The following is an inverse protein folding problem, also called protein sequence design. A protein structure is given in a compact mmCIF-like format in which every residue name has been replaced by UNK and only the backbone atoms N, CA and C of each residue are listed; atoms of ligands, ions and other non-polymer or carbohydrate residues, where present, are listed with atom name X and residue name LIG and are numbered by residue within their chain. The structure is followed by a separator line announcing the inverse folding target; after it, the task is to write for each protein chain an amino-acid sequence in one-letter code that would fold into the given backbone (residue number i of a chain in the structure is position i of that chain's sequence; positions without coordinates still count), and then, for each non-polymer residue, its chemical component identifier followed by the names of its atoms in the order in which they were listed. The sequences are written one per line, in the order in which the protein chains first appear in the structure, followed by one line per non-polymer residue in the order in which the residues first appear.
data_IF_414032187499
#
_entry.id   IF_414032187499
#
_cell.length_a   1.000
_cell.length_b   1.000
_cell.length_c   1.000
_cell.angle_alpha   90.00
_cell.angle_beta   90.00
_cell.angle_gamma   90.00
#
_symmetry.space_group_name_H-M   'P 1'
#
loop_
_entity.id
_entity.type
_entity.pdbx_description
1 polymer ?
#
# COMPACT_ATOMS: atom_id res chain seq x y z
N UNK A 1 18.66 -15.18 -5.73
CA UNK A 1 18.14 -13.35 -5.85
C UNK A 1 16.70 -13.62 -5.85
N UNK A 2 15.49 -13.77 -5.63
CA UNK A 2 14.50 -13.30 -6.19
C UNK A 2 13.64 -12.21 -6.34
N UNK A 3 13.82 -11.63 -7.25
CA UNK A 3 13.36 -10.51 -7.48
C UNK A 3 12.02 -10.40 -7.58
N UNK A 4 11.33 -9.86 -6.46
CA UNK A 4 9.90 -10.14 -6.05
C UNK A 4 9.19 -8.52 -6.71
N UNK A 5 8.67 -9.15 -7.53
CA UNK A 5 7.70 -7.69 -8.26
C UNK A 5 6.53 -8.11 -7.60
N UNK A 6 5.95 -7.39 -6.95
CA UNK A 6 4.35 -7.50 -6.24
C UNK A 6 3.80 -6.25 -7.01
N UNK A 7 3.39 -6.17 -8.19
CA UNK A 7 2.19 -5.54 -8.89
C UNK A 7 1.23 -5.43 -8.52
N UNK A 8 0.75 -4.46 -7.72
CA UNK A 8 -0.83 -4.38 -7.52
C UNK A 8 -1.34 -3.73 -8.38
N UNK A 9 -2.40 -4.19 -9.72
CA UNK A 9 -3.04 -3.70 -10.76
C UNK A 9 -4.90 -4.16 -10.45
N UNK A 10 -5.31 -3.16 -10.28
CA UNK A 10 -7.02 -3.45 -10.41
C UNK A 10 -7.12 -3.59 -11.75
N UNK A 11 -7.39 -4.54 -12.75
CA UNK A 11 -7.43 -4.98 -13.78
C UNK A 11 -9.14 -4.66 -13.73
N UNK A 12 -9.93 -3.87 -14.34
CA UNK A 12 -11.05 -3.51 -14.81
C UNK A 12 -12.23 -4.71 -14.50
N UNK A 13 -11.71 -6.39 -14.88
CA UNK A 13 -12.35 -7.29 -15.22
C UNK A 13 -12.85 -8.15 -13.67
N UNK A 14 -12.26 -7.69 -12.35
CA UNK A 14 -12.84 -8.62 -11.15
C UNK A 14 -12.28 -7.48 -10.47
N UNK A 15 -12.18 -6.22 -9.91
CA UNK A 15 -11.77 -5.53 -8.97
C UNK A 15 -11.18 -6.35 -8.05
N UNK A 16 -10.64 -7.63 -7.81
CA UNK A 16 -10.18 -7.89 -6.60
C UNK A 16 -8.23 -7.74 -6.87
N UNK A 17 -7.76 -7.44 -5.87
CA UNK A 17 -6.26 -6.90 -5.78
C UNK A 17 -5.85 -8.17 -6.91
N UNK A 18 -4.87 -7.95 -7.49
CA UNK A 18 -3.60 -8.47 -8.33
C UNK A 18 -2.68 -8.42 -7.79
N UNK A 19 -1.69 -9.65 -7.82
CA UNK A 19 -0.24 -9.72 -7.42
C UNK A 19 0.33 -10.66 -8.21
N UNK A 20 1.43 -10.59 -8.44
CA UNK A 20 2.60 -11.06 -9.33
C UNK A 20 3.49 -11.28 -8.84
N UNK A 21 3.99 -12.82 -8.66
CA UNK A 21 5.42 -13.47 -7.75
C UNK A 21 6.65 -12.75 -8.33
N UNK A 22 7.47 -12.95 -7.78
CA UNK A 22 9.29 -13.02 -8.11
C UNK A 22 9.22 -13.62 -9.19
N UNK A 23 8.82 -14.79 -9.48
CA UNK A 23 8.91 -16.08 -10.43
C UNK A 23 7.73 -15.03 -11.51
N UNK A 24 6.97 -14.23 -11.36
CA UNK A 24 6.17 -13.65 -12.74
C UNK A 24 4.86 -14.27 -12.68
N UNK A 25 4.29 -15.12 -11.63
CA UNK A 25 3.19 -16.33 -11.47
C UNK A 25 2.27 -14.64 -11.14
N UNK A 26 1.35 -14.56 -12.12
CA UNK A 26 -0.68 -13.86 -11.37
C UNK A 26 -1.04 -14.42 -10.47
N UNK A 27 -1.47 -14.00 -9.70
CA UNK A 27 -2.79 -14.54 -8.27
C UNK A 27 -3.78 -13.16 -8.28
N UNK A 28 -4.58 -13.55 -7.72
CA UNK A 28 -6.25 -12.94 -7.58
C UNK A 28 -6.37 -13.22 -6.48
N UNK A 29 -6.24 -12.20 -5.28
CA UNK A 29 -6.64 -12.72 -3.50
C UNK A 29 -7.62 -11.69 -3.61
N UNK A 30 -8.96 -11.96 -3.55
CA UNK A 30 -10.24 -11.14 -2.79
C UNK A 30 -9.75 -11.09 -0.91
N UNK A 31 -9.39 -11.94 -0.34
CA UNK A 31 -9.12 -11.40 0.85
C UNK A 31 -10.46 -11.09 1.85
N UNK A 32 -10.69 -10.70 2.82
CA UNK A 32 -11.89 -10.14 3.15
C UNK A 32 -11.73 -8.44 3.86
N UNK A 33 -13.22 -7.97 3.50
CA UNK A 33 -13.30 -6.29 4.03
C UNK A 33 -13.35 -6.39 5.77
N UNK A 34 -12.01 -5.69 6.10
CA UNK A 34 -11.62 -5.52 7.19
C UNK A 34 -11.04 -6.07 7.89
N UNK A 35 -10.39 -7.13 7.00
CA UNK A 35 -9.37 -8.35 8.17
C UNK A 35 -7.75 -8.01 7.55
N UNK A 36 -6.53 -8.60 8.17
CA UNK A 36 -5.53 -8.16 7.89
C UNK A 36 -4.73 -9.76 7.14
N UNK A 37 -3.80 -9.59 6.02
CA UNK A 37 -3.43 -10.74 5.80
C UNK A 37 -1.87 -10.29 5.81
N UNK A 38 -1.45 -11.51 5.95
CA UNK A 38 0.62 -11.10 5.42
C UNK A 38 0.73 -11.71 4.20
N UNK A 39 1.11 -10.76 2.94
CA UNK A 39 1.31 -10.31 1.69
C UNK A 39 2.69 -11.01 1.88
N UNK A 40 4.11 -11.03 2.57
CA UNK A 40 5.06 -11.28 2.34
C UNK A 40 6.20 -11.63 3.61
N UNK A 41 6.44 -12.81 4.46
CA UNK A 41 7.01 -13.24 5.14
C UNK A 41 8.29 -13.67 4.81
N UNK A 42 9.23 -12.68 5.03
CA UNK A 42 10.63 -13.07 4.89
C UNK A 42 11.80 -13.05 6.38
N UNK A 43 12.75 -13.30 6.31
CA UNK A 43 14.04 -13.80 7.77
C UNK A 43 13.67 -12.15 7.97
N UNK A 44 13.99 -11.13 7.40
CA UNK A 44 14.59 -10.07 7.10
C UNK A 44 13.18 -9.13 7.15
N UNK A 45 11.90 -9.11 6.59
CA UNK A 45 10.80 -8.49 6.72
C UNK A 45 9.40 -9.28 6.42
N UNK A 46 8.63 -8.54 7.25
CA UNK A 46 7.27 -8.96 6.77
C UNK A 46 5.90 -7.93 6.49
N UNK A 47 5.32 -8.18 5.55
CA UNK A 47 4.56 -6.99 4.68
C UNK A 47 2.85 -7.65 4.71
N UNK A 48 2.49 -6.76 5.70
CA UNK A 48 0.95 -7.15 6.06
C UNK A 48 0.07 -5.70 5.38
N UNK A 49 -1.04 -6.42 5.27
CA UNK A 49 -2.04 -5.55 4.58
C UNK A 49 -3.33 -5.48 5.12
N UNK A 50 -3.95 -4.60 5.07
CA UNK A 50 -5.48 -4.38 6.32
C UNK A 50 -6.53 -4.39 4.55
N UNK A 51 -6.77 -5.41 4.43
CA UNK A 51 -8.16 -4.99 3.14
C UNK A 51 -9.52 -4.34 3.84
N UNK A 52 -9.87 -3.22 2.44
CA UNK A 52 -11.57 -3.27 2.85
C UNK A 52 -12.12 -3.56 2.04
N UNK A 53 -13.46 -3.23 1.67
CA UNK A 53 -14.50 -3.54 0.75
C UNK A 53 -15.97 -3.36 0.38
N UNK A 54 -16.02 -3.37 -0.27
CA UNK A 54 -17.33 -2.48 -0.83
C UNK A 54 -18.37 -3.15 -1.58
N UNK A 55 -19.56 -4.54 -0.93
CA UNK A 55 -20.61 -4.90 -1.82
C UNK A 55 -21.78 -3.54 -2.81
N UNK A 56 -21.56 -3.90 -3.98
CA UNK A 56 -22.77 -3.45 -4.69
C UNK A 56 -24.14 -4.00 -4.41
N UNK A 57 -25.18 -4.05 -4.73
CA UNK A 57 -26.44 -3.99 -4.49
C UNK A 57 -26.39 -5.03 -5.95
N UNK A 58 -27.18 -6.18 -5.15
CA UNK A 58 -27.31 -7.59 -5.91
C UNK A 58 -25.96 -8.57 -6.30
N UNK A 59 -24.87 -7.85 -5.24
CA UNK A 59 -23.95 -8.83 -5.13
C UNK A 59 -23.95 -10.18 -3.85
N UNK A 60 -23.49 -10.99 -4.09
CA UNK A 60 -23.10 -11.92 -3.29
C UNK A 60 -22.13 -11.98 -2.01
N UNK A 61 -20.99 -11.35 -3.01
CA UNK A 61 -19.79 -10.70 -2.42
C UNK A 61 -19.36 -9.65 -2.46
N UNK A 62 -18.40 -9.23 -1.98
CA UNK A 62 -17.54 -8.07 -1.49
C UNK A 62 -16.83 -7.85 -3.02
N UNK A 63 -16.37 -6.27 -3.76
CA UNK A 63 -15.05 -6.11 -3.64
C UNK A 63 -14.11 -5.83 -2.77
N UNK A 64 -12.91 -6.27 -2.94
CA UNK A 64 -11.77 -5.79 -1.80
C UNK A 64 -10.26 -4.62 -2.48
N UNK A 65 -9.96 -4.34 -1.60
CA UNK A 65 -8.76 -3.37 -1.59
C UNK A 65 -8.45 -3.56 -0.60
N UNK A 66 -6.55 -3.15 -0.67
CA UNK A 66 -5.85 -2.77 0.25
C UNK A 66 -6.24 -1.30 0.53
N UNK A 67 -6.16 -0.97 2.14
CA UNK A 67 -5.99 0.57 2.73
C UNK A 67 -5.05 0.57 3.40
N UNK A 68 -4.25 -0.52 3.84
CA UNK A 68 -3.10 0.05 4.71
C UNK A 68 -2.00 -1.10 4.60
N UNK A 69 -0.80 -0.89 3.97
CA UNK A 69 0.24 -1.56 4.76
C UNK A 69 1.22 -1.56 5.76
N UNK A 70 1.39 -2.27 6.52
CA UNK A 70 2.36 -2.61 7.82
C UNK A 70 3.74 -3.51 7.22
N UNK A 71 4.68 -2.62 7.29
CA UNK A 71 6.08 -2.86 6.94
C UNK A 71 6.92 -3.27 8.54
N UNK A 72 7.32 -4.54 8.27
CA UNK A 72 7.98 -4.76 10.03
C UNK A 72 9.40 -5.28 9.26
N UNK A 73 10.13 -4.96 9.94
CA UNK A 73 11.85 -5.14 9.90
C UNK A 73 12.32 -5.15 10.60
N UNK A 74 13.29 -5.77 11.32
CA UNK A 74 14.27 -5.86 12.49
C UNK A 74 13.11 -5.86 13.36
N UNK A 75 13.34 -4.89 14.35
CA UNK A 75 12.52 -4.07 15.94
C UNK A 75 11.51 -2.99 15.41
N UNK A 76 11.69 -2.74 14.34
CA UNK A 76 10.75 -1.34 13.74
C UNK A 76 9.63 -1.86 12.71
N UNK A 77 9.07 -0.83 12.58
CA UNK A 77 7.43 -1.20 12.06
C UNK A 77 7.02 0.27 11.27
N UNK A 78 7.05 0.04 9.82
CA UNK A 78 6.36 1.76 9.09
C UNK A 78 4.91 1.38 8.89
N UNK A 79 3.67 1.98 8.73
CA UNK A 79 3.31 1.85 8.22
C UNK A 79 2.51 2.68 7.36
N UNK A 80 1.70 2.59 6.34
CA UNK A 80 1.09 3.71 5.16
C UNK A 80 -0.38 2.83 5.37
N UNK A 81 -1.31 3.95 5.55
CA UNK A 81 -2.78 4.14 5.56
C UNK A 81 -3.30 5.40 4.87
N UNK A 82 -4.41 5.25 3.69
CA UNK A 82 -5.50 5.88 3.24
C UNK A 82 -6.06 6.41 4.43
N UNK A 83 -6.64 7.78 4.70
CA UNK A 83 -7.48 7.86 5.00
C UNK A 83 -8.79 8.28 4.50
N UNK A 84 -9.73 7.57 5.31
CA UNK A 84 -11.05 7.79 4.36
C UNK A 84 -11.71 8.93 4.50
N UNK A 85 -12.10 9.13 3.30
CA UNK A 85 -12.85 10.08 2.69
C UNK A 85 -13.61 10.17 1.85
N UNK A 86 -15.11 11.00 2.38
CA UNK A 86 -16.33 10.37 1.57
C UNK A 86 -16.16 11.13 -0.35
N UNK A 87 -15.15 11.70 -0.11
CA UNK A 87 -14.96 12.37 -1.74
C UNK A 87 -13.07 12.06 -2.05
N UNK A 88 -12.90 11.68 -3.10
CA UNK A 88 -11.67 11.63 -3.30
C UNK A 88 -11.28 13.02 -3.85
N UNK A 89 -10.16 13.48 -3.57
CA UNK A 89 -9.60 14.64 -4.52
C UNK A 89 -8.35 14.73 -4.49
N UNK A 90 -7.23 14.09 -5.53
CA UNK A 90 -6.66 13.95 -6.11
C UNK A 90 -5.22 15.04 -5.78
N UNK A 91 -5.50 16.26 -5.33
CA UNK A 91 -5.04 17.48 -4.75
C UNK A 91 -5.36 17.56 -3.39
N UNK A 92 -5.86 17.10 -2.40
CA UNK A 92 -5.72 16.54 -1.13
C UNK A 92 -4.85 15.51 -1.14
N UNK A 93 -4.24 15.74 0.44
CA UNK A 93 -3.25 14.51 0.62
C UNK A 93 -4.16 13.52 1.72
N UNK A 94 -3.86 12.24 1.17
CA UNK A 94 -4.63 11.31 2.56
C UNK A 94 -3.84 10.59 2.75
N UNK A 95 -2.60 10.42 2.91
CA UNK A 95 -1.50 9.48 3.08
C UNK A 95 -1.73 9.93 4.76
N UNK A 96 -1.56 8.78 5.94
CA UNK A 96 -1.44 8.34 7.12
C UNK A 96 -0.26 7.70 7.06
N UNK A 97 1.06 7.97 7.27
CA UNK A 97 2.09 7.32 7.63
C UNK A 97 2.34 7.27 9.96
N UNK A 98 2.88 5.78 9.73
CA UNK A 98 3.58 6.25 11.23
C UNK A 98 4.68 5.18 11.15
N UNK A 99 5.40 5.30 12.15
CA UNK A 99 6.89 4.73 12.38
C UNK A 99 6.92 4.42 14.04
N UNK A 100 7.23 3.19 14.38
CA UNK A 100 7.44 2.31 15.49
C UNK A 100 5.70 2.98 16.52
N UNK A 101 4.97 3.47 15.74
CA UNK A 101 3.66 3.64 16.24
C UNK A 101 3.55 5.27 16.84
N UNK A 102 4.43 5.57 16.06
CA UNK A 102 4.19 7.18 16.22
C UNK A 102 4.08 8.02 15.03
N UNK A 103 2.78 9.24 14.83
CA UNK A 103 2.53 9.39 13.40
C UNK A 103 3.31 10.08 13.20
N UNK A 104 3.94 10.13 11.95
CA UNK A 104 5.00 10.74 10.90
C UNK A 104 4.29 11.33 9.71
N UNK A 105 4.60 12.69 9.64
CA UNK A 105 4.43 13.82 8.84
C UNK A 105 5.59 14.01 7.57
N UNK A 106 5.42 13.78 6.81
CA UNK A 106 5.94 14.23 5.26
C UNK A 106 5.46 15.19 4.64
N UNK A 107 6.09 16.63 4.66
CA UNK A 107 5.69 17.91 4.05
C UNK A 107 4.76 16.96 2.42
N UNK A 108 3.68 17.80 1.86
CA UNK A 108 3.29 17.95 0.90
C UNK A 108 4.27 18.45 0.05
N UNK A 109 4.74 17.67 -1.60
CA UNK A 109 5.12 18.18 -2.19
C UNK A 109 6.97 16.69 -3.20
N UNK A 110 6.48 17.08 -4.20
CA UNK A 110 7.51 16.41 -4.68
C UNK A 110 8.93 16.07 -4.59
N UNK A 111 9.50 15.08 -3.98
CA UNK A 111 10.89 14.99 -3.46
C UNK A 111 10.69 15.01 -1.83
N UNK A 112 9.64 15.47 -1.19
CA UNK A 112 9.88 15.54 0.20
C UNK A 112 10.21 14.44 0.88
N UNK A 113 10.71 13.77 1.84
CA UNK A 113 11.57 12.58 2.09
C UNK A 113 11.32 12.89 4.08
N UNK A 114 11.17 12.19 4.54
CA UNK A 114 11.75 11.72 6.27
C UNK A 114 12.83 10.37 6.39
N UNK A 115 13.71 10.67 6.85
CA UNK A 115 14.49 9.56 7.45
C UNK A 115 14.30 8.87 8.65
N UNK A 116 14.41 8.27 9.37
CA UNK A 116 14.92 7.48 10.43
C UNK A 116 16.15 7.61 10.94
N UNK A 117 16.27 8.18 12.45
CA UNK A 117 17.08 8.97 13.00
C UNK A 117 18.53 8.27 13.02
N UNK A 118 18.75 6.63 12.70
CA UNK A 118 19.85 5.75 12.05
C UNK A 118 19.78 5.09 10.91
N UNK A 119 18.94 6.05 9.91
CA UNK A 119 19.02 5.13 8.60
C UNK A 119 17.96 3.85 8.23
N UNK A 120 17.31 3.48 8.92
CA UNK A 120 16.74 1.33 9.19
C UNK A 120 15.75 2.07 7.79
N UNK A 121 14.82 3.06 8.05
CA UNK A 121 13.91 3.37 6.76
C UNK A 121 13.96 4.93 6.44
N UNK A 122 13.99 5.14 4.91
CA UNK A 122 13.59 5.95 4.64
C UNK A 122 12.36 6.41 3.80
N UNK A 123 11.53 7.62 3.39
CA UNK A 123 10.28 7.13 2.73
C UNK A 123 10.52 8.54 2.31
N UNK A 124 10.21 8.54 1.00
CA UNK A 124 10.13 10.01 -0.11
C UNK A 124 8.73 10.30 -1.23
N UNK A 125 8.72 11.29 -0.60
CA UNK A 125 7.53 11.78 -1.66
C UNK A 125 7.73 11.50 -3.49
N UNK A 126 7.10 10.98 -4.31
CA UNK A 126 7.31 10.80 -5.91
C UNK A 126 6.25 11.59 -6.21
N UNK A 127 5.13 12.51 -5.90
CA UNK A 127 4.25 13.53 -6.44
C UNK A 127 3.96 14.65 -5.02
N UNK A 128 3.48 15.47 -5.31
CA UNK A 128 2.73 16.67 -4.54
C UNK A 128 2.00 15.74 -3.52
N UNK A 129 1.19 15.29 -3.77
CA UNK A 129 0.20 13.78 -2.77
C UNK A 129 0.13 12.80 -2.83
N UNK A 130 -0.20 12.11 -2.02
CA UNK A 130 -1.01 10.28 -2.62
C UNK A 130 0.15 9.32 -2.82
N UNK A 131 1.48 9.59 -2.91
CA UNK A 131 2.17 8.84 -3.76
C UNK A 131 3.90 8.94 -3.45
N UNK A 132 4.41 7.77 -2.73
CA UNK A 132 5.70 7.87 -1.98
C UNK A 132 6.07 6.30 -2.43
N UNK A 133 7.62 6.78 -1.83
CA UNK A 133 8.50 5.37 -2.12
C UNK A 133 9.30 5.07 -0.50
N UNK A 134 8.92 4.15 -0.15
CA UNK A 134 9.47 3.50 1.33
C UNK A 134 10.72 2.83 1.01
N UNK A 135 11.93 3.65 1.52
CA UNK A 135 13.16 2.37 0.98
C UNK A 135 13.57 1.79 2.20
N UNK A 136 13.68 0.68 2.39
CA UNK A 136 14.63 -0.29 3.83
C UNK A 136 15.84 -0.67 3.49
N UNK A 137 17.32 0.17 3.63
CA UNK A 137 18.13 -0.26 3.03
C UNK A 137 18.67 -1.75 3.32
N UNK A 138 19.22 -2.05 1.71
CA UNK A 138 19.41 -3.76 2.10
C UNK A 138 18.25 -5.05 1.95
N UNK A 139 17.29 -4.60 1.79
CA UNK A 139 15.54 -5.10 1.81
C UNK A 139 14.29 -5.01 1.10
N UNK A 140 14.20 -3.96 0.94
CA UNK A 140 13.28 -3.28 0.36
C UNK A 140 12.74 -2.28 -0.35
N UNK A 141 12.42 -1.84 -1.73
CA UNK A 141 11.94 -0.53 -1.85
C UNK A 141 10.57 -0.98 -2.40
N UNK A 142 9.51 -0.13 -1.80
CA UNK A 142 8.19 0.10 -1.63
C UNK A 142 7.54 1.44 -2.56
N UNK A 143 7.02 1.10 -3.85
CA UNK A 143 6.27 2.11 -4.37
C UNK A 143 5.44 2.53 -4.22
N UNK A 144 4.42 3.85 -3.40
CA UNK A 144 2.86 3.71 -3.25
C UNK A 144 2.72 4.60 -4.24
N UNK A 145 1.33 4.37 -4.89
CA UNK A 145 0.65 5.91 -4.95
C UNK A 145 -1.11 5.12 -4.76
N UNK A 146 -1.92 6.39 -4.64
CA UNK A 146 -2.89 6.38 -4.28
C UNK A 146 -4.14 7.03 -4.66
N UNK A 147 -5.40 5.94 -5.12
CA UNK A 147 -6.12 6.41 -5.98
C UNK A 147 -7.60 5.66 -5.87
N UNK A 148 -8.93 7.12 -6.16
CA UNK A 148 -10.29 6.32 -6.10
C UNK A 148 -10.78 5.31 -6.77
N UNK A 149 -11.52 4.27 -6.48
CA UNK A 149 -11.70 3.03 -7.48
C UNK A 149 -12.85 3.75 -8.12
N UNK A 150 -13.90 4.30 -8.03
CA UNK A 150 -14.87 5.07 -9.04
C UNK A 150 -15.60 6.04 -8.41
N UNK A 151 -15.99 6.82 -9.65
CA UNK A 151 -16.68 8.14 -9.04
C UNK A 151 -17.81 7.70 -8.75
N UNK A 152 -19.12 6.60 -9.64
CA UNK A 152 -20.30 6.33 -8.98
C UNK A 152 -20.90 5.61 -7.74
N UNK A 153 -19.83 5.05 -7.39
CA UNK A 153 -19.81 4.61 -5.41
C UNK A 153 -19.27 5.01 -4.47
N UNK A 154 -19.16 6.48 -4.73
CA UNK A 154 -18.35 7.69 -3.93
C UNK A 154 -18.85 7.81 -2.32
N UNK A 155 -18.54 6.75 -1.38
CA UNK A 155 -18.15 6.98 -0.04
C UNK A 155 -17.36 6.17 0.59
N UNK A 156 -16.76 5.59 0.20
CA UNK A 156 -14.98 4.80 0.55
C UNK A 156 -13.85 4.52 -0.41
N UNK A 157 -13.22 5.84 -0.29
CA UNK A 157 -11.87 5.87 -1.43
C UNK A 157 -11.05 4.97 -0.90
N UNK A 158 -10.02 4.16 -1.84
CA UNK A 158 -9.29 2.86 -1.88
C UNK A 158 -8.03 3.35 -1.98
N UNK A 159 -6.92 2.22 -1.57
CA UNK A 159 -5.76 2.32 -2.13
C UNK A 159 -5.08 1.40 -3.04
N UNK A 160 -5.03 1.57 -4.32
CA UNK A 160 -4.43 0.87 -5.01
C UNK A 160 -2.84 0.84 -5.54
N UNK A 161 -1.99 0.11 -4.68
CA UNK A 161 -0.43 -0.11 -4.95
C UNK A 161 0.39 -0.48 -6.06
N UNK A 162 0.51 0.85 -7.05
CA UNK A 162 0.36 0.54 -8.65
C UNK A 162 1.93 -0.02 -8.42
N UNK A 163 3.11 -0.35 -7.75
CA UNK A 163 4.11 -0.89 -7.66
C UNK A 163 5.09 -1.68 -6.61
N UNK A 164 5.02 -2.73 -5.60
CA UNK A 164 6.20 -2.63 -4.94
C UNK A 164 7.50 -3.51 -5.14
N UNK A 165 8.73 -2.87 -5.35
CA UNK A 165 9.78 -3.49 -5.73
C UNK A 165 10.35 -4.12 -4.59
N UNK A 166 10.40 -5.01 -3.53
CA UNK A 166 11.13 -5.50 -3.20
C UNK A 166 12.51 -6.30 -3.36
N UNK A 167 13.62 -5.83 -3.42
CA UNK A 167 14.98 -5.89 -3.79
C UNK A 167 15.48 -6.83 -3.00
N UNK A 168 15.28 -7.66 -2.41
CA UNK A 168 16.05 -8.19 -1.82
C UNK A 168 15.64 -9.52 -0.81
N UNK A 169 14.58 -10.06 -1.55
CA UNK A 169 13.43 -11.06 -0.64
C UNK A 169 13.98 -12.50 -1.53
#
# INVERSE_FOLDING_TARGET
MINSLFVFDSSHACYDPRFIGGDGIVFYFHGRSNEHFNLISESNIQINACFIGLRPEGRTRDYTWIQALGLKFGNHNFTIEATKTQKWEDSVDHLKLSYDGTDLHIPEGHTSEWNSTKGDVQAERTSTTNSLTVTIPDIAEISINMFSVSEENSKIHIIIFRKMTALHI
#
